data_IF_286919126641
#
_entry.id   IF_286919126641
#
_cell.length_a   1.000
_cell.length_b   1.000
_cell.length_c   1.000
_cell.angle_alpha   90.00
_cell.angle_beta   90.00
_cell.angle_gamma   90.00
#
_symmetry.space_group_name_H-M   'P 1'
#
loop_
_entity.id
_entity.type
_entity.pdbx_description
1 polymer ?
#
# COMPACT_ATOMS: atom_id res chain seq x y z
N UNK A 1 -16.10 -10.57 -28.42
CA UNK A 1 -17.08 -11.07 -29.16
C UNK A 1 -18.40 -9.95 -29.40
N UNK A 2 -18.53 -9.15 -28.73
CA UNK A 2 -19.50 -8.07 -28.86
C UNK A 2 -18.53 -7.04 -30.18
N UNK A 3 -17.56 -6.46 -30.34
CA UNK A 3 -16.83 -5.88 -30.76
C UNK A 3 -16.57 -6.88 -32.48
N UNK A 4 -16.66 -8.01 -32.46
CA UNK A 4 -16.53 -9.08 -33.74
C UNK A 4 -17.97 -8.92 -34.58
N UNK A 5 -18.71 -9.20 -33.81
CA UNK A 5 -20.33 -9.22 -33.85
C UNK A 5 -20.80 -8.11 -34.38
N UNK A 6 -20.21 -7.09 -34.23
CA UNK A 6 -20.72 -5.68 -34.75
C UNK A 6 -19.86 -5.14 -35.94
N UNK A 7 -18.57 -6.37 -36.33
CA UNK A 7 -17.88 -5.69 -37.39
C UNK A 7 -17.43 -4.07 -37.04
N UNK A 8 -17.00 -3.84 -36.34
CA UNK A 8 -16.45 -2.16 -35.86
C UNK A 8 -15.19 -2.40 -35.63
N UNK A 9 -14.59 -3.35 -35.86
CA UNK A 9 -13.26 -3.33 -35.52
C UNK A 9 -12.61 -4.43 -34.61
N UNK A 10 -11.26 -4.62 -34.22
CA UNK A 10 -10.77 -5.21 -33.03
C UNK A 10 -10.08 -5.11 -32.07
N UNK A 11 -10.19 -5.13 -30.39
CA UNK A 11 -8.93 -4.23 -30.09
C UNK A 11 -7.88 -5.25 -29.86
N UNK A 12 -6.34 -4.72 -29.93
CA UNK A 12 -5.47 -5.06 -29.81
C UNK A 12 -5.08 -5.65 -28.73
N UNK A 13 -4.24 -6.93 -27.86
CA UNK A 13 -3.77 -6.91 -26.71
C UNK A 13 -3.57 -5.52 -25.91
N UNK A 14 -2.18 -4.93 -26.53
CA UNK A 14 -1.93 -3.91 -25.87
C UNK A 14 -3.15 -2.69 -25.53
N UNK A 15 -3.66 -2.47 -26.19
CA UNK A 15 -4.88 -1.56 -26.32
C UNK A 15 -6.05 -2.37 -24.84
N UNK A 16 -6.39 -3.54 -24.95
CA UNK A 16 -7.06 -4.01 -23.84
C UNK A 16 -6.31 -3.83 -22.81
N UNK A 17 -5.15 -4.26 -22.48
CA UNK A 17 -4.00 -3.95 -21.04
C UNK A 17 -4.13 -2.76 -20.73
N UNK A 18 -3.91 -1.78 -21.64
CA UNK A 18 -3.80 -0.35 -21.35
C UNK A 18 -5.55 -0.13 -20.83
N UNK A 19 -6.74 0.01 -21.30
CA UNK A 19 -7.75 0.25 -20.84
C UNK A 19 -8.09 -0.51 -19.39
N UNK A 20 -7.95 -2.14 -19.51
CA UNK A 20 -7.81 -3.03 -18.38
C UNK A 20 -7.22 -2.68 -17.04
N UNK A 21 -5.99 -1.96 -17.29
CA UNK A 21 -5.37 -1.38 -15.91
C UNK A 21 -6.15 0.26 -15.85
N UNK A 22 -6.36 0.83 -16.54
CA UNK A 22 -7.32 2.06 -16.22
C UNK A 22 -8.35 1.48 -15.57
N UNK A 23 -9.33 0.78 -15.59
CA UNK A 23 -10.65 0.87 -15.43
C UNK A 23 -10.27 0.03 -14.26
N UNK A 24 -9.26 -1.16 -14.06
CA UNK A 24 -8.92 -1.49 -12.75
C UNK A 24 -8.75 -0.58 -11.47
N UNK A 25 -7.65 0.63 -12.18
CA UNK A 25 -7.59 2.02 -11.11
C UNK A 25 -8.38 2.80 -10.65
N UNK A 26 -9.58 2.68 -11.39
CA UNK A 26 -10.71 3.69 -11.34
C UNK A 26 -11.48 2.86 -10.30
N UNK A 27 -11.85 1.61 -10.55
CA UNK A 27 -12.43 0.37 -9.66
C UNK A 27 -11.98 0.47 -8.18
N UNK A 28 -10.52 0.12 -8.17
CA UNK A 28 -9.80 0.64 -6.76
C UNK A 28 -9.94 1.87 -5.92
N UNK A 29 -9.70 2.82 -6.66
CA UNK A 29 -9.76 4.02 -6.30
C UNK A 29 -11.33 4.15 -5.56
N UNK A 30 -12.91 3.75 -6.38
CA UNK A 30 -13.72 3.91 -6.05
C UNK A 30 -14.20 3.01 -4.48
N UNK A 31 -13.37 2.28 -4.06
CA UNK A 31 -13.33 1.34 -2.80
C UNK A 31 -12.89 2.23 -1.67
N UNK A 32 -12.15 3.37 -1.89
CA UNK A 32 -11.91 4.70 -0.94
C UNK A 32 -13.38 5.92 -0.93
N UNK A 33 -14.15 5.30 -0.25
CA UNK A 33 -15.50 6.59 -0.05
C UNK A 33 -14.32 8.40 0.22
N UNK A 34 -15.04 9.47 0.25
CA UNK A 34 -14.82 10.31 0.49
C UNK A 34 -15.17 10.51 1.95
N UNK A 35 -14.01 10.52 2.74
CA UNK A 35 -14.25 10.32 4.40
C UNK A 35 -15.53 12.10 4.31
N UNK A 36 -15.09 13.10 3.93
CA UNK A 36 -15.97 14.05 4.11
C UNK A 36 -17.50 13.80 3.98
N UNK A 37 -17.58 12.90 3.14
CA UNK A 37 -19.07 13.24 2.59
C UNK A 37 -19.58 11.19 3.56
N UNK A 38 -18.75 10.99 4.68
CA UNK A 38 -19.41 9.82 5.03
C UNK A 38 -19.72 10.39 6.73
N UNK A 39 -18.72 11.47 6.85
CA UNK A 39 -18.55 12.36 8.21
C UNK A 39 -20.05 13.15 8.02
N UNK A 40 -20.26 13.91 7.39
CA UNK A 40 -21.47 14.44 6.84
C UNK A 40 -22.96 13.66 7.07
N UNK A 41 -23.02 12.37 6.38
CA UNK A 41 -24.07 11.73 6.54
C UNK A 41 -24.76 11.24 7.87
N UNK A 42 -23.28 10.86 8.68
CA UNK A 42 -23.77 10.71 10.64
C UNK A 42 -24.16 11.94 10.67
N UNK A 43 -24.46 12.88 10.61
CA UNK A 43 -24.90 14.16 11.88
C UNK A 43 -26.16 14.31 11.59
N UNK A 44 -26.85 13.52 10.69
CA UNK A 44 -28.38 13.86 10.41
C UNK A 44 -29.16 12.69 10.61
N UNK A 45 -29.04 11.31 11.43
CA UNK A 45 -29.76 10.74 10.78
C UNK A 45 -29.27 9.36 11.93
N UNK A 46 -29.60 9.38 13.35
CA UNK A 46 -29.41 8.67 14.75
C UNK A 46 -29.94 7.36 13.90
N UNK A 47 -30.90 6.73 13.07
CA UNK A 47 -30.95 5.33 12.50
C UNK A 47 -30.63 4.46 11.82
N UNK A 48 -29.71 5.36 11.27
CA UNK A 48 -28.16 4.86 10.12
C UNK A 48 -27.03 4.48 10.44
N UNK A 49 -27.04 4.11 12.24
CA UNK A 49 -25.56 4.07 12.20
C UNK A 49 -25.25 2.20 11.68
N UNK A 50 -26.42 1.49 11.53
CA UNK A 50 -26.18 -0.14 11.17
C UNK A 50 -26.14 0.06 9.72
N UNK A 51 -26.32 0.78 8.72
CA UNK A 51 -26.03 0.97 7.83
C UNK A 51 -24.73 2.07 7.49
N UNK A 52 -24.13 2.45 8.34
CA UNK A 52 -23.17 3.53 7.91
C UNK A 52 -21.64 2.22 8.43
N UNK A 53 -22.53 1.60 9.87
CA UNK A 53 -21.21 0.60 10.90
C UNK A 53 -20.66 -0.63 8.92
N UNK A 54 -21.85 -1.00 8.49
CA UNK A 54 -22.00 -2.26 7.17
C UNK A 54 -21.45 -1.47 6.11
N UNK A 55 -21.22 -0.46 5.80
CA UNK A 55 -20.39 -0.02 4.88
C UNK A 55 -18.78 -0.21 4.95
N UNK A 56 -18.88 0.66 6.33
CA UNK A 56 -17.23 0.18 6.41
C UNK A 56 -16.67 -0.57 6.52
N UNK A 57 -17.43 -1.66 7.18
CA UNK A 57 -17.16 -3.50 7.09
C UNK A 57 -17.09 -3.75 5.90
N UNK A 58 -17.85 -3.52 4.81
CA UNK A 58 -18.04 -3.77 3.27
C UNK A 58 -16.89 -3.30 2.66
N UNK A 59 -16.24 -1.96 2.84
CA UNK A 59 -15.01 -1.54 2.60
C UNK A 59 -13.97 -2.00 2.83
N UNK A 60 -13.75 -2.51 4.45
CA UNK A 60 -12.91 -2.93 5.00
C UNK A 60 -12.43 -4.77 4.37
N UNK A 61 -13.82 -5.28 4.18
CA UNK A 61 -14.01 -6.67 3.56
C UNK A 61 -12.97 -6.39 1.83
N UNK A 62 -13.74 -5.60 1.04
CA UNK A 62 -13.04 -5.65 -0.20
C UNK A 62 -11.28 -4.89 -0.41
N UNK A 63 -10.99 -4.36 0.67
CA UNK A 63 -9.48 -3.93 0.93
C UNK A 63 -8.96 -4.69 1.42
N UNK A 64 -9.59 -5.91 2.28
CA UNK A 64 -8.94 -7.20 3.25
C UNK A 64 -7.52 -7.66 1.86
N UNK A 65 -7.53 -7.93 0.89
CA UNK A 65 -6.73 -8.47 -0.05
C UNK A 65 -5.73 -8.18 -0.48
N UNK A 66 -6.19 -6.49 -0.23
CA UNK A 66 -4.58 -5.64 -0.79
C UNK A 66 -4.22 -5.23 0.91
N UNK A 67 -4.65 -5.64 1.45
CA UNK A 67 -3.60 -5.39 3.09
C UNK A 67 -2.27 -6.72 3.05
N UNK A 68 -1.21 -6.24 3.60
CA UNK A 68 -0.32 -6.88 3.76
C UNK A 68 0.64 -6.39 5.12
N UNK A 69 1.25 -6.74 5.65
CA UNK A 69 2.43 -7.03 6.79
C UNK A 69 3.17 -7.42 6.60
N UNK A 70 4.18 -6.24 6.23
CA UNK A 70 5.45 -6.38 5.47
C UNK A 70 6.86 -6.07 7.03
N UNK A 71 7.56 -7.08 6.86
CA UNK A 71 8.67 -7.10 8.30
C UNK A 71 9.90 -6.16 7.28
N UNK A 72 10.54 -5.40 7.79
CA UNK A 72 11.81 -4.54 7.62
C UNK A 72 12.80 -5.36 8.45
N UNK A 73 13.89 -5.16 7.35
CA UNK A 73 15.23 -5.63 7.48
C UNK A 73 15.99 -4.21 8.24
N UNK A 74 16.65 -4.39 8.91
CA UNK A 74 18.33 -3.26 9.85
C UNK A 74 19.31 -3.37 8.55
N UNK A 75 19.08 -2.09 8.30
CA UNK A 75 20.83 -2.29 7.09
C UNK A 75 21.75 -1.26 7.96
N UNK A 76 22.48 -1.76 8.53
CA UNK A 76 23.43 -0.75 9.23
C UNK A 76 24.62 -0.57 8.29
N UNK A 77 24.70 -0.28 6.83
CA UNK A 77 25.50 0.31 5.85
C UNK A 77 25.27 2.02 5.93
N UNK A 78 26.35 2.42 6.25
CA UNK A 78 26.65 3.45 5.77
C UNK A 78 25.65 4.43 5.26
N UNK A 79 25.59 4.20 4.40
CA UNK A 79 25.12 5.06 2.57
C UNK A 79 23.24 4.52 3.39
N UNK A 80 22.81 4.18 4.04
CA UNK A 80 21.61 3.34 4.29
C UNK A 80 20.82 3.13 5.32
N UNK A 81 21.39 3.81 6.14
CA UNK A 81 21.25 3.55 8.03
C UNK A 81 19.79 3.81 7.91
N UNK A 82 19.08 2.34 7.95
CA UNK A 82 17.53 2.48 8.57
C UNK A 82 17.30 1.69 7.98
N UNK A 83 15.87 1.39 8.32
CA UNK A 83 14.95 0.06 8.10
C UNK A 83 14.69 -0.06 6.72
N UNK A 84 15.44 -1.13 5.89
CA UNK A 84 14.48 -1.38 4.16
C UNK A 84 14.10 -2.77 4.43
N UNK A 85 13.18 -2.40 3.02
CA UNK A 85 12.54 -3.33 2.18
C UNK A 85 12.61 -3.15 1.30
N UNK A 86 12.44 -4.24 0.35
CA UNK A 86 12.08 -4.26 -0.90
C UNK A 86 10.84 -4.82 -1.56
N UNK A 87 9.76 -4.04 -1.46
CA UNK A 87 8.33 -4.14 -1.58
C UNK A 87 8.19 -4.68 -3.30
N UNK A 88 8.41 -5.89 -3.64
CA UNK A 88 7.72 -6.10 -5.14
C UNK A 88 6.57 -6.16 -5.81
N UNK A 89 5.78 -5.79 -5.24
CA UNK A 89 4.31 -5.34 -4.95
C UNK A 89 4.30 -3.54 -5.05
N UNK A 90 2.98 -3.24 -5.83
CA UNK A 90 3.25 -1.66 -5.50
C UNK A 90 2.49 -0.82 -4.45
N UNK A 91 2.75 -0.46 -3.39
CA UNK A 91 2.11 0.32 -2.46
C UNK A 91 1.81 1.25 -2.72
N UNK A 92 0.29 1.03 -2.49
CA UNK A 92 -0.74 2.04 -2.59
C UNK A 92 -0.91 3.40 -1.37
N UNK A 93 -0.28 2.76 -0.02
CA UNK A 93 -0.88 3.71 1.14
C UNK A 93 0.14 2.89 2.32
N UNK A 94 1.49 3.72 2.83
CA UNK A 94 1.44 3.06 4.01
C UNK A 94 0.23 3.42 5.54
N UNK A 95 0.34 1.91 6.27
CA UNK A 95 -0.25 2.01 7.50
C UNK A 95 0.44 2.06 8.64
N UNK A 96 -0.24 2.01 9.54
CA UNK A 96 0.36 1.39 10.57
C UNK A 96 1.89 1.10 10.80
N UNK A 97 2.65 1.90 11.00
CA UNK A 97 4.15 1.05 11.24
C UNK A 97 4.12 0.69 13.13
N UNK A 98 4.46 -0.75 13.48
CA UNK A 98 4.46 -1.53 14.76
C UNK A 98 6.39 -1.32 14.55
N UNK A 99 6.83 -1.01 15.85
CA UNK A 99 8.12 -1.02 16.37
C UNK A 99 7.86 -1.71 17.34
N UNK A 100 8.96 -2.78 17.26
CA UNK A 100 8.94 -4.05 18.26
C UNK A 100 10.23 -3.72 19.20
N UNK A 101 10.34 -3.50 20.68
CA UNK A 101 11.07 -3.28 21.49
C UNK A 101 11.40 -4.50 22.21
N UNK A 102 12.56 -5.23 22.70
CA UNK A 102 12.24 -6.30 23.03
C UNK A 102 11.89 -7.60 22.68
N UNK A 103 12.44 -8.39 21.89
CA UNK A 103 12.16 -9.39 21.52
C UNK A 103 11.93 -10.81 22.66
N UNK A 104 12.48 -10.85 23.90
CA UNK A 104 12.04 -11.30 25.21
C UNK A 104 10.92 -11.17 26.13
N UNK A 105 10.44 -12.11 25.93
CA UNK A 105 9.24 -11.77 27.03
C UNK A 105 9.39 -10.83 28.57
N UNK A 106 8.27 -9.72 28.69
CA UNK A 106 7.40 -9.29 27.39
C UNK A 106 8.04 -8.80 26.31
N UNK A 107 7.36 -8.61 25.43
CA UNK A 107 7.51 -8.46 24.21
C UNK A 107 6.80 -6.77 24.35
N UNK A 108 7.39 -5.76 23.63
CA UNK A 108 6.64 -4.32 23.76
C UNK A 108 6.87 -3.96 22.44
N UNK A 109 5.70 -3.45 22.19
CA UNK A 109 5.25 -2.91 20.71
C UNK A 109 4.41 -1.59 21.05
N UNK A 110 5.28 -0.92 20.50
CA UNK A 110 4.74 0.70 20.19
C UNK A 110 4.39 1.27 18.94
N UNK A 111 3.17 1.91 18.91
CA UNK A 111 2.67 2.82 17.79
C UNK A 111 3.61 3.36 17.01
N UNK A 112 4.26 3.32 16.06
CA UNK A 112 5.28 4.43 15.96
C UNK A 112 4.38 5.85 15.09
N UNK A 113 5.44 7.00 15.40
CA UNK A 113 4.61 8.22 14.74
C UNK A 113 4.92 8.57 13.64
N UNK A 114 4.29 8.54 12.15
CA UNK A 114 4.89 8.94 11.27
C UNK A 114 4.98 10.73 10.77
N UNK A 115 6.37 11.21 10.99
CA UNK A 115 7.00 12.38 11.17
C UNK A 115 7.83 12.68 9.97
N UNK A 116 7.26 14.16 9.52
CA UNK A 116 8.46 14.89 7.63
C UNK A 116 9.69 14.47 8.85
N UNK A 117 10.76 14.19 7.62
CA UNK A 117 12.12 14.10 7.46
C UNK A 117 12.83 15.10 8.32
N UNK A 118 12.27 16.30 7.97
CA UNK A 118 12.70 17.67 8.86
C UNK A 118 12.75 17.60 10.23
N UNK A 119 11.15 17.32 10.65
CA UNK A 119 11.07 17.34 11.98
C UNK A 119 11.34 16.53 12.98
N UNK A 120 11.72 14.99 12.16
CA UNK A 120 12.02 14.01 12.58
C UNK A 120 14.01 14.56 13.23
N UNK A 121 14.34 15.11 12.54
CA UNK A 121 15.82 15.49 12.56
C UNK A 121 16.40 16.80 13.88
N UNK A 122 14.69 17.82 14.02
CA UNK A 122 14.58 18.55 15.15
C UNK A 122 14.26 17.65 16.54
N UNK A 123 13.33 17.00 16.47
CA UNK A 123 13.11 16.45 17.48
C UNK A 123 14.13 15.16 17.88
N UNK A 124 14.82 14.72 17.18
CA UNK A 124 15.73 13.62 18.08
C UNK A 124 16.93 14.38 18.29
N UNK A 125 17.18 15.67 18.13
CA UNK A 125 18.15 16.25 18.52
C UNK A 125 17.73 17.14 20.06
N UNK A 126 16.53 17.31 20.29
CA UNK A 126 16.10 17.79 21.59
C UNK A 126 16.29 17.10 22.75
N UNK A 127 16.98 17.52 23.65
CA UNK A 127 16.63 16.90 24.64
C UNK A 127 15.19 16.74 25.75
N UNK A 128 14.52 17.84 25.00
CA UNK A 128 13.27 18.00 25.88
C UNK A 128 12.24 17.09 25.53
N UNK A 129 12.42 16.71 23.90
CA UNK A 129 11.19 16.01 23.00
C UNK A 129 11.55 14.62 21.99
N UNK A 130 12.89 14.40 22.73
CA UNK A 130 13.74 13.06 22.62
C UNK A 130 12.70 11.96 22.89
N UNK A 131 12.10 11.12 21.26
CA UNK A 131 11.61 10.18 21.32
C UNK A 131 11.69 9.06 22.77
N UNK A 132 10.80 8.15 22.95
CA UNK A 132 11.28 7.33 23.97
C UNK A 132 10.56 5.77 23.32
N UNK A 133 10.86 4.61 24.04
CA UNK A 133 10.03 3.29 23.40
C UNK A 133 8.53 3.50 23.63
N UNK A 134 8.10 4.20 24.43
CA UNK A 134 6.45 4.46 24.09
C UNK A 134 5.92 5.10 23.45
N UNK A 135 6.61 6.25 22.67
CA UNK A 135 6.60 7.26 21.58
C UNK A 135 7.45 7.27 20.58
N UNK A 136 7.16 6.18 19.86
CA UNK A 136 8.56 6.26 19.15
C UNK A 136 8.16 7.02 17.79
N UNK A 137 9.21 7.75 16.90
CA UNK A 137 9.09 8.30 15.72
C UNK A 137 9.73 7.87 14.46
N UNK A 138 8.94 8.09 13.67
CA UNK A 138 9.49 7.75 12.15
C UNK A 138 9.81 8.96 10.95
N UNK A 139 10.33 8.50 10.12
CA UNK A 139 10.21 9.35 8.90
C UNK A 139 10.79 7.86 7.74
N UNK A 140 9.77 8.25 6.76
CA UNK A 140 10.14 7.64 5.26
C UNK A 140 11.26 8.36 4.35
N UNK A 141 11.79 7.66 3.15
CA UNK A 141 12.42 7.68 2.22
C UNK A 141 12.44 6.92 1.13
N UNK A 142 12.85 7.61 0.31
CA UNK A 142 12.99 6.51 -1.06
C UNK A 142 14.08 5.81 -0.80
N UNK A 143 14.54 4.66 -0.43
CA UNK A 143 15.94 3.83 -0.67
C UNK A 143 16.50 3.20 -2.12
N UNK A 144 17.86 2.79 -2.09
CA UNK A 144 18.12 2.29 -3.33
C UNK A 144 17.23 1.50 -3.61
N UNK A 145 17.14 0.66 -5.35
CA UNK A 145 16.08 -0.25 -6.05
C UNK A 145 15.10 -0.07 -5.56
N UNK A 146 14.26 1.01 -6.02
CA UNK A 146 13.02 1.46 -5.12
C UNK A 146 12.70 0.86 -4.16
N UNK A 147 13.50 0.64 -3.22
CA UNK A 147 13.21 -0.01 -1.96
C UNK A 147 12.20 1.10 -1.02
N UNK A 148 11.41 1.25 0.03
CA UNK A 148 11.14 1.71 0.98
C UNK A 148 12.35 2.25 2.21
N UNK A 149 12.70 3.05 2.61
CA UNK A 149 13.74 3.50 3.75
C UNK A 149 12.72 4.11 4.36
N UNK A 150 12.83 3.40 5.85
CA UNK A 150 12.04 4.09 7.16
C UNK A 150 13.29 4.48 8.41
N UNK A 151 13.40 5.38 8.99
CA UNK A 151 14.38 5.62 9.97
C UNK A 151 13.42 5.84 10.80
N UNK A 152 14.04 4.96 11.93
CA UNK A 152 12.82 5.00 13.05
C UNK A 152 13.73 5.64 14.36
N UNK A 153 13.22 6.22 16.13
CA UNK A 153 13.82 6.38 16.65
C UNK A 153 13.04 6.47 18.09
N UNK A 154 13.69 6.13 18.80
CA UNK A 154 14.74 5.31 19.19
C UNK A 154 15.14 3.72 18.52
N UNK A 155 15.46 3.41 17.96
CA UNK A 155 15.82 2.17 17.20
C UNK A 155 15.72 0.77 18.08
N UNK A 156 14.24 -0.22 17.27
CA UNK A 156 13.72 -0.87 17.61
C UNK A 156 14.52 -2.36 17.32
N UNK A 157 13.98 -3.63 17.66
CA UNK A 157 14.84 -4.75 17.26
C UNK A 157 14.08 -5.58 16.22
N UNK A 158 13.04 -5.00 16.30
CA UNK A 158 12.07 -5.63 15.08
C UNK A 158 11.27 -4.56 14.08
N UNK A 159 10.55 -4.22 12.99
CA UNK A 159 9.59 -3.07 12.22
C UNK A 159 8.82 -4.13 11.45
N UNK A 160 7.47 -3.81 11.82
CA UNK A 160 6.09 -4.48 11.21
C UNK A 160 5.70 -2.67 10.90
N UNK A 161 5.18 -3.01 9.75
CA UNK A 161 4.31 -2.28 8.85
C UNK A 161 3.23 -2.56 7.74
N UNK A 162 2.25 -2.28 8.16
CA UNK A 162 0.55 -2.60 7.65
C UNK A 162 0.64 -1.75 6.26
N UNK A 163 0.35 -2.52 4.66
CA UNK A 163 0.54 -1.47 4.05
C UNK A 163 -0.83 -1.76 2.97
N UNK A 164 -1.00 -1.24 2.49
CA UNK A 164 -1.98 -1.48 0.94
C UNK A 164 -1.68 -1.35 -0.21
N UNK A 165 -1.65 -2.71 -0.90
CA UNK A 165 -1.00 -2.43 -1.97
C UNK A 165 -1.98 -2.36 -3.26
N UNK A 166 -1.20 -1.88 -4.37
CA UNK A 166 -2.63 -1.70 -5.37
C UNK A 166 -2.54 -2.99 -6.50
N UNK A 167 -3.82 -3.01 -6.47
CA UNK A 167 -3.88 -4.66 -7.27
C UNK A 167 -2.56 -4.75 -8.80
N UNK A 168 -2.52 -5.79 -9.05
CA UNK A 168 -1.59 -6.25 -9.83
C UNK A 168 -2.51 -5.80 -11.03
N UNK A 169 -1.63 -5.37 -12.39
CA UNK A 169 -2.44 -4.58 -13.77
C UNK A 169 -2.55 -6.12 -14.33
N UNK A 170 -3.70 -6.39 -14.54
CA UNK A 170 -4.40 -7.43 -15.71
C UNK A 170 -3.32 -7.33 -16.93
N UNK A 171 -2.95 -8.18 -17.15
CA UNK A 171 -2.18 -8.73 -18.61
C UNK A 171 -2.50 -9.86 -19.26
N UNK A 172 -2.93 -9.39 -20.45
CA UNK A 172 -3.29 -10.34 -21.66
C UNK A 172 -2.03 -11.22 -22.30
N UNK A 173 -1.28 -11.63 -22.10
CA UNK A 173 -0.20 -12.16 -22.79
C UNK A 173 -0.70 -12.85 -23.94
N UNK A 174 0.54 -12.48 -24.82
CA UNK A 174 0.44 -12.74 -26.21
C UNK A 174 1.53 -13.16 -27.30
N UNK A 175 1.86 -14.22 -28.37
CA UNK A 175 2.53 -13.91 -28.59
C UNK A 175 2.31 -13.60 -30.37
N UNK A 176 3.27 -12.91 -31.31
CA UNK A 176 3.14 -12.73 -32.63
C UNK A 176 2.93 -13.88 -33.45
N UNK A 177 2.11 -14.65 -34.14
CA UNK A 177 2.76 -15.37 -35.45
C UNK A 177 3.50 -14.78 -36.16
N UNK A 178 3.42 -15.83 -37.11
CA UNK A 178 4.85 -15.15 -38.54
C UNK A 178 3.54 -14.83 -39.29
N UNK A 179 2.42 -15.16 -39.38
CA UNK A 179 1.58 -13.96 -40.20
C UNK A 179 0.63 -12.90 -39.44
N UNK A 180 1.35 -12.57 -38.31
CA UNK A 180 1.06 -11.50 -37.83
C UNK A 180 -0.12 -11.51 -36.73
N UNK A 181 -1.04 -12.81 -36.69
CA UNK A 181 -2.05 -12.93 -35.67
C UNK A 181 -1.39 -13.18 -34.02
N UNK A 182 -2.09 -12.81 -33.73
CA UNK A 182 -2.13 -12.45 -31.95
C UNK A 182 -2.60 -14.15 -31.05
N UNK A 183 -1.46 -14.73 -31.11
CA UNK A 183 -1.56 -16.16 -30.50
C UNK A 183 -1.52 -16.07 -28.56
N UNK A 184 -3.03 -16.44 -28.23
CA UNK A 184 -3.22 -16.33 -26.67
C UNK A 184 -2.02 -17.20 -26.10
N UNK A 185 -1.24 -16.57 -25.05
CA UNK A 185 -0.69 -17.19 -23.98
C UNK A 185 -1.06 -17.27 -22.61
N UNK A 186 -1.23 -18.59 -22.17
CA UNK A 186 -1.91 -18.74 -20.96
C UNK A 186 -1.29 -18.63 -19.79
N UNK A 187 -0.32 -18.88 -20.04
CA UNK A 187 1.54 -19.41 -18.61
C UNK A 187 1.20 -18.09 -18.11
N UNK A 188 1.45 -16.54 -18.65
CA UNK A 188 1.96 -15.18 -18.25
C UNK A 188 0.96 -14.30 -18.15
N UNK A 189 0.11 -14.55 -18.58
CA UNK A 189 -2.17 -13.60 -18.15
C UNK A 189 -2.36 -13.91 -16.75
N UNK A 190 -2.96 -12.58 -16.46
CA UNK A 190 -2.76 -12.65 -14.82
C UNK A 190 -4.38 -11.49 -15.18
#
# INVERSE_FOLDING_TARGET
YILNKEQRGYITPAEFNSLASQVQGEIFTSYFPDGNQLNRQNQNNTQNDTEFFNMFKDTAYKLYPFEKNVAFAYDATATVLGWQQTITETVYKLGEIISTYNTTNPQYDSITQLTSNSDFNKIIRSKLTAPTVQNPICTTSSGPNNSVLIKVSPQPNALNINCLLKPTNPSWSFTVGTLGQYLYNVTDSV
#
